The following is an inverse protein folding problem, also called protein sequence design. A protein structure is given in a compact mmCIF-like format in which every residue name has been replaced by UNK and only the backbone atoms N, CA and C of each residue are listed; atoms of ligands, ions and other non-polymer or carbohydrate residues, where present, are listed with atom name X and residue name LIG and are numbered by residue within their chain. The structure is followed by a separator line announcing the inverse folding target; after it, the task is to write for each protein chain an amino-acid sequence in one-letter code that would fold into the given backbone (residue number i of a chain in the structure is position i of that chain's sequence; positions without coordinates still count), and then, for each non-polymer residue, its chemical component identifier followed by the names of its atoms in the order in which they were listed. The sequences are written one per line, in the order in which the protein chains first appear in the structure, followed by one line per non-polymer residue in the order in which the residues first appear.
data_IF_568766663310
#
_entry.id   IF_568766663310
#
_cell.length_a   1.000
_cell.length_b   1.000
_cell.length_c   1.000
_cell.angle_alpha   90.00
_cell.angle_beta   90.00
_cell.angle_gamma   90.00
#
_symmetry.space_group_name_H-M   'P 1'
#
loop_
_entity.id
_entity.type
_entity.pdbx_description
1 polymer ?
#
# COMPACT_ATOMS: atom_id res chain seq x y z
N UNK A 1 7.09 60.69 -4.73
CA UNK A 1 6.31 59.79 -5.35
C UNK A 1 7.08 58.77 -4.50
N UNK A 2 6.11 58.09 -4.00
CA UNK A 2 6.82 56.81 -3.31
C UNK A 2 6.25 55.44 -3.97
N UNK A 3 7.12 54.86 -4.29
CA UNK A 3 7.34 53.39 -5.43
C UNK A 3 6.75 52.36 -3.86
N UNK A 4 5.66 52.00 -4.30
CA UNK A 4 5.40 50.55 -3.40
C UNK A 4 5.96 49.56 -4.37
N UNK A 5 7.01 49.12 -3.97
CA UNK A 5 7.30 47.75 -4.54
C UNK A 5 6.69 46.66 -3.85
N UNK A 6 5.59 45.83 -4.71
CA UNK A 6 4.84 44.90 -3.91
C UNK A 6 5.77 43.76 -4.03
N UNK A 7 6.22 42.67 -3.32
CA UNK A 7 7.00 41.72 -3.33
C UNK A 7 5.89 40.76 -2.93
N UNK A 8 5.22 39.99 -4.72
CA UNK A 8 4.82 39.01 -4.72
C UNK A 8 5.34 38.03 -3.64
N UNK A 9 5.16 38.08 -2.61
CA UNK A 9 5.69 36.18 -2.07
C UNK A 9 4.76 35.53 -3.01
N UNK A 10 4.94 34.43 -3.67
CA UNK A 10 4.75 33.09 -4.42
C UNK A 10 5.24 32.38 -3.12
N UNK A 11 3.99 32.04 -2.36
CA UNK A 11 3.83 30.70 -1.38
C UNK A 11 3.71 29.61 -2.49
N UNK A 12 5.09 29.19 -2.97
CA UNK A 12 5.31 27.85 -3.21
C UNK A 12 4.93 26.95 -2.20
N UNK A 13 3.36 26.48 -2.34
CA UNK A 13 3.34 25.89 -1.35
C UNK A 13 3.34 24.31 -2.00
N UNK A 14 4.89 23.95 -2.12
CA UNK A 14 5.05 22.89 -1.68
C UNK A 14 4.33 21.73 -0.99
N UNK A 15 2.85 21.29 -1.57
CA UNK A 15 2.17 20.52 -1.38
C UNK A 15 3.08 19.45 -1.26
N UNK A 16 3.47 18.81 0.22
CA UNK A 16 3.85 17.64 0.63
C UNK A 16 2.50 16.58 0.83
N UNK A 17 2.35 16.15 -0.88
CA UNK A 17 1.31 15.48 -0.44
C UNK A 17 1.33 13.69 -0.07
N UNK A 18 0.73 14.31 1.37
CA UNK A 18 0.82 13.08 2.37
C UNK A 18 0.37 11.54 1.76
N UNK A 19 1.14 10.68 1.60
CA UNK A 19 1.08 9.34 1.13
C UNK A 19 -0.16 8.94 1.13
N UNK A 20 -0.89 9.06 0.59
CA UNK A 20 -2.29 8.73 0.61
C UNK A 20 -2.77 6.75 1.35
N UNK A 21 -2.59 6.99 2.41
CA UNK A 21 -2.97 5.30 3.25
C UNK A 21 -4.47 5.28 2.65
N UNK A 22 -4.95 4.02 2.65
CA UNK A 22 -5.56 3.16 3.27
C UNK A 22 -5.90 2.11 3.60
N UNK A 23 -6.57 1.91 5.10
CA UNK A 23 -7.04 0.65 5.36
C UNK A 23 -8.05 -0.58 5.02
N UNK A 24 -7.49 -1.63 4.59
CA UNK A 24 -8.07 -2.65 3.38
C UNK A 24 -9.33 -3.31 4.23
N UNK A 25 -9.49 -3.10 4.93
CA UNK A 25 -10.94 -3.53 6.28
C UNK A 25 -11.66 -2.27 6.92
N UNK A 26 -12.62 -2.41 6.46
CA UNK A 26 -13.52 -1.59 7.46
C UNK A 26 -13.27 -1.80 9.01
N UNK A 27 -13.89 -1.30 9.67
CA UNK A 27 -13.78 -1.22 11.23
C UNK A 27 -14.86 -2.72 11.41
N UNK A 28 -14.37 -3.63 12.25
CA UNK A 28 -15.50 -4.74 12.57
C UNK A 28 -15.16 -5.93 11.62
N UNK A 29 -14.94 -5.66 9.94
CA UNK A 29 -14.70 -6.35 8.98
C UNK A 29 -14.04 -7.47 8.32
N UNK A 30 -12.72 -7.08 8.98
CA UNK A 30 -11.27 -8.00 8.87
C UNK A 30 -11.71 -9.40 9.06
N UNK A 31 -11.52 -10.23 8.27
CA UNK A 31 -11.85 -11.61 8.16
C UNK A 31 -11.01 -12.54 9.21
N UNK A 32 -11.36 -13.29 10.36
CA UNK A 32 -10.87 -14.19 11.55
C UNK A 32 -10.12 -12.95 12.55
N UNK A 33 -11.15 -11.78 12.69
CA UNK A 33 -9.87 -11.03 13.62
C UNK A 33 -9.71 -10.99 14.72
N UNK A 34 -10.33 -12.39 15.29
CA UNK A 34 -10.80 -13.03 16.42
C UNK A 34 -9.19 -13.89 16.95
N UNK A 35 -8.03 -14.20 16.03
CA UNK A 35 -7.15 -14.89 15.29
C UNK A 35 -6.38 -14.17 15.39
N UNK A 36 -6.42 -12.75 15.43
CA UNK A 36 -5.06 -12.07 15.04
C UNK A 36 -4.74 -11.22 16.10
N UNK A 37 -4.08 -11.11 16.89
CA UNK A 37 -3.34 -10.25 18.13
C UNK A 37 -3.54 -8.97 18.13
N UNK A 38 -3.92 -8.46 16.99
CA UNK A 38 -4.43 -7.32 16.53
C UNK A 38 -5.94 -7.24 16.70
N UNK A 39 -6.49 -8.03 16.40
CA UNK A 39 -7.99 -7.87 16.27
C UNK A 39 -9.24 -6.82 16.79
N UNK A 40 -8.50 -6.65 17.64
CA UNK A 40 -8.83 -5.58 19.11
C UNK A 40 -8.25 -3.89 18.65
N UNK A 41 -7.72 -4.16 18.39
CA UNK A 41 -6.86 -2.51 17.02
C UNK A 41 -8.04 -2.22 16.23
N UNK A 42 -7.94 -1.03 16.18
CA UNK A 42 -9.13 -0.38 15.47
C UNK A 42 -8.34 0.66 14.42
N UNK A 43 -7.29 0.88 14.56
CA UNK A 43 -6.77 1.66 13.82
C UNK A 43 -5.10 1.88 14.94
N UNK A 44 -3.63 1.85 14.66
CA UNK A 44 -2.60 2.58 15.00
C UNK A 44 -2.46 2.58 16.77
N UNK A 45 -1.07 2.78 16.86
CA UNK A 45 -0.53 3.00 17.74
C UNK A 45 -0.62 3.16 19.40
N UNK A 46 -2.08 2.79 19.62
CA UNK A 46 -2.55 2.83 21.29
C UNK A 46 -3.00 1.24 21.48
N UNK A 47 -2.97 0.08 20.51
CA UNK A 47 -3.09 -0.68 21.47
C UNK A 47 -2.02 -1.85 22.29
N UNK A 48 -1.95 -1.65 23.45
CA UNK A 48 -1.68 -2.37 24.64
C UNK A 48 -1.11 -3.89 24.15
N UNK A 49 0.05 -4.03 23.68
CA UNK A 49 1.38 -4.95 23.40
C UNK A 49 1.43 -4.76 21.98
N UNK A 50 0.85 -4.01 21.16
CA UNK A 50 1.14 -3.08 19.59
C UNK A 50 2.84 -3.65 19.86
N UNK A 51 3.24 -4.07 18.78
CA UNK A 51 4.62 -3.73 18.01
C UNK A 51 4.72 -3.38 16.85
N UNK A 52 5.18 -2.40 16.38
CA UNK A 52 4.84 -1.47 14.97
C UNK A 52 5.86 -2.75 13.59
N UNK A 53 6.75 -3.08 14.24
CA UNK A 53 8.04 -3.99 13.38
C UNK A 53 7.60 -4.99 13.43
N UNK A 54 5.93 -5.38 14.22
CA UNK A 54 5.54 -7.53 13.65
C UNK A 54 4.37 -6.69 13.64
N UNK A 55 3.55 -6.05 14.55
CA UNK A 55 1.95 -5.83 13.85
C UNK A 55 1.72 -5.26 12.89
N UNK A 56 1.06 -5.26 12.27
CA UNK A 56 0.54 -4.10 10.62
C UNK A 56 -0.89 -4.92 10.61
N UNK A 57 -1.87 -4.02 10.56
CA UNK A 57 -2.91 -3.84 10.19
C UNK A 57 -2.75 -3.40 8.50
N UNK A 58 -3.54 -4.15 8.17
CA UNK A 58 -3.61 -4.66 6.19
C UNK A 58 -3.97 -2.98 5.40
N UNK A 59 -2.78 -2.31 4.75
CA UNK A 59 -3.54 -0.98 4.25
C UNK A 59 -2.60 -1.03 3.23
N UNK A 60 -3.06 -0.32 1.74
CA UNK A 60 -2.65 0.12 0.86
C UNK A 60 -2.24 1.46 0.82
N UNK A 61 -0.92 2.03 0.51
CA UNK A 61 -0.59 3.43 0.60
C UNK A 61 -0.19 4.16 -1.37
N UNK A 62 -0.75 4.92 -1.32
CA UNK A 62 -0.58 5.33 -2.66
C UNK A 62 0.57 6.32 -2.85
N UNK A 63 1.46 6.03 -3.16
CA UNK A 63 3.19 7.02 -3.95
C UNK A 63 2.09 8.07 -4.91
N UNK A 64 3.30 9.42 -4.71
CA UNK A 64 2.66 10.41 -5.84
C UNK A 64 3.05 9.30 -7.01
N UNK A 65 1.87 9.83 -8.07
CA UNK A 65 1.77 9.58 -9.78
C UNK A 65 3.02 10.33 -10.42
N UNK A 66 3.40 9.37 -11.68
CA UNK A 66 4.64 9.70 -12.38
C UNK A 66 3.79 11.04 -12.84
N UNK A 67 5.03 12.04 -13.24
CA UNK A 67 4.53 13.29 -14.72
C UNK A 67 3.67 12.95 -15.65
N UNK A 68 2.66 13.13 -15.73
CA UNK A 68 1.39 13.20 -16.31
C UNK A 68 2.18 12.46 -18.27
N UNK A 69 2.98 13.38 -18.64
CA UNK A 69 3.80 13.28 -19.89
C UNK A 69 4.57 11.81 -19.85
N UNK A 70 5.07 11.68 -18.73
CA UNK A 70 5.38 10.01 -18.51
C UNK A 70 4.50 8.61 -17.95
N UNK A 71 3.32 9.22 -17.84
CA UNK A 71 2.82 8.12 -17.07
C UNK A 71 2.25 6.95 -18.70
N UNK A 72 2.31 5.71 -18.27
CA UNK A 72 2.42 4.69 -19.04
C UNK A 72 0.81 3.84 -19.26
N UNK A 73 -0.44 4.44 -18.01
CA UNK A 73 -1.08 3.84 -18.14
C UNK A 73 -1.12 2.76 -17.34
N UNK A 74 -0.09 2.36 -16.86
CA UNK A 74 -0.06 1.43 -15.77
C UNK A 74 0.05 1.52 -14.47
N UNK A 75 -0.37 0.87 -13.90
CA UNK A 75 -0.57 0.31 -11.79
C UNK A 75 0.65 -0.71 -11.40
N UNK A 76 1.71 -0.51 -10.69
CA UNK A 76 2.32 -1.78 -9.78
C UNK A 76 2.26 -1.49 -8.05
N UNK A 77 1.18 -2.79 -7.35
CA UNK A 77 1.60 -3.21 -6.47
C UNK A 77 3.04 -3.53 -6.13
N UNK A 78 3.41 -2.64 -4.52
CA UNK A 78 4.52 -2.89 -4.50
C UNK A 78 4.50 -3.98 -3.11
N UNK A 79 4.95 -4.86 -3.01
CA UNK A 79 4.94 -6.52 -1.85
C UNK A 79 5.88 -6.80 -1.11
N UNK A 80 6.26 -6.08 -0.20
CA UNK A 80 7.24 -6.15 0.92
C UNK A 80 7.13 -8.30 1.26
N UNK A 81 8.19 -8.26 1.53
CA UNK A 81 8.66 -10.50 2.38
C UNK A 81 8.65 -9.93 3.73
N UNK A 82 8.69 -10.98 4.53
CA UNK A 82 8.86 -10.88 5.99
C UNK A 82 8.28 -12.63 6.34
N UNK A 83 7.96 -13.59 5.62
CA UNK A 83 7.85 -14.74 6.05
C UNK A 83 5.78 -14.64 6.91
N UNK A 84 5.39 -13.89 6.61
CA UNK A 84 4.28 -13.52 7.05
C UNK A 84 4.01 -13.30 8.51
N UNK A 85 5.19 -13.10 9.40
CA UNK A 85 5.66 -13.19 10.55
C UNK A 85 5.98 -11.23 10.40
N UNK A 86 6.34 -10.85 9.69
CA UNK A 86 6.30 -9.04 9.49
C UNK A 86 6.13 -8.52 7.93
N UNK A 87 6.33 -7.61 7.85
CA UNK A 87 5.95 -6.94 6.52
C UNK A 87 7.76 -6.34 6.53
N UNK A 88 8.58 -6.79 6.07
CA UNK A 88 9.83 -6.29 5.86
C UNK A 88 9.97 -4.54 4.73
N UNK A 89 10.99 -4.27 5.57
CA UNK A 89 11.03 -2.86 5.30
C UNK A 89 10.84 -1.92 3.94
N UNK A 90 10.36 -0.74 4.48
CA UNK A 90 10.53 0.22 3.60
C UNK A 90 11.37 0.60 2.72
N UNK A 91 12.54 0.21 3.05
CA UNK A 91 13.96 0.78 1.75
C UNK A 91 13.75 0.00 0.68
N UNK A 92 13.27 -1.24 0.36
CA UNK A 92 13.37 -1.77 -0.89
C UNK A 92 11.71 -1.18 -1.56
N UNK A 93 11.11 -1.07 -0.97
CA UNK A 93 9.55 -0.59 -1.61
C UNK A 93 10.01 1.35 -1.95
N UNK A 94 10.99 1.25 -1.50
CA UNK A 94 11.51 3.00 -1.98
C UNK A 94 11.89 3.27 -3.09
N UNK A 95 13.04 1.62 -3.04
CA UNK A 95 13.05 1.78 -4.18
C UNK A 95 12.76 1.51 -5.56
N UNK A 96 11.65 0.17 -5.11
CA UNK A 96 11.29 0.04 -6.45
C UNK A 96 10.01 1.31 -7.00
N UNK A 97 9.91 1.71 -5.81
CA UNK A 97 8.90 3.19 -6.31
C UNK A 97 9.09 4.11 -7.17
N UNK A 98 10.87 4.35 -7.39
CA UNK A 98 11.45 5.17 -7.60
C UNK A 98 11.26 4.94 -8.98
N UNK A 99 12.42 3.50 -8.86
CA UNK A 99 12.45 2.79 -10.10
C UNK A 99 10.88 2.90 -11.16
N UNK A 100 10.22 2.63 -10.74
CA UNK A 100 8.94 2.44 -11.58
C UNK A 100 7.74 3.06 -11.66
N UNK A 101 7.87 4.45 -11.01
CA UNK A 101 7.73 5.79 -11.44
C UNK A 101 8.19 6.50 -12.35
N UNK A 102 9.86 6.32 -12.39
CA UNK A 102 10.84 6.84 -13.60
C UNK A 102 10.01 5.73 -14.52
N UNK A 103 9.41 4.84 -14.54
CA UNK A 103 9.15 4.52 -15.55
C UNK A 103 7.51 4.37 -16.24
N UNK A 104 7.31 5.33 -15.44
CA UNK A 104 5.56 5.51 -15.65
C UNK A 104 4.66 4.93 -15.25
N UNK A 105 4.69 4.37 -13.78
CA UNK A 105 3.83 3.62 -13.44
C UNK A 105 3.57 4.35 -12.25
N UNK A 106 2.02 4.55 -12.12
CA UNK A 106 1.69 4.81 -10.96
C UNK A 106 1.72 3.58 -10.25
N UNK A 107 2.61 3.87 -8.58
CA UNK A 107 2.98 3.33 -7.50
C UNK A 107 2.02 3.07 -6.76
N UNK A 108 2.05 2.11 -6.16
CA UNK A 108 0.94 1.77 -4.44
C UNK A 108 1.84 0.71 -3.33
N UNK A 109 2.08 0.71 -2.32
CA UNK A 109 2.47 -0.09 -1.31
C UNK A 109 1.17 -0.75 -0.71
N UNK A 110 1.51 -2.21 -0.76
CA UNK A 110 0.69 -2.92 -0.05
C UNK A 110 1.24 -3.78 1.20
N UNK A 111 0.82 -3.52 2.54
CA UNK A 111 0.68 -4.18 3.79
C UNK A 111 -0.11 -4.55 4.00
N UNK A 112 0.06 -6.07 4.08
CA UNK A 112 -0.74 -7.59 4.68
C UNK A 112 -0.55 -7.25 6.10
N UNK A 113 -1.47 -8.18 6.41
CA UNK A 113 -1.51 -8.23 8.07
C UNK A 113 -0.89 -9.27 8.40
N UNK A 114 -0.29 -8.80 9.70
CA UNK A 114 1.20 -9.34 10.48
C UNK A 114 1.25 -9.57 11.84
N UNK A 115 1.29 -10.32 13.27
CA UNK A 115 1.86 -11.27 12.00
C UNK A 115 0.46 -12.31 11.84
N UNK A 116 0.89 -13.70 11.21
CA UNK A 116 -0.12 -14.67 10.53
C UNK A 116 -0.48 -15.31 11.73
N UNK A 117 -1.65 -15.37 11.88
CA UNK A 117 -2.66 -16.02 12.91
C UNK A 117 -1.95 -17.88 13.41
N UNK A 118 -2.26 -18.20 14.46
CA UNK A 118 -2.72 -19.53 14.73
C UNK A 118 -3.69 -20.21 14.32
N UNK A 119 -3.41 -21.90 13.46
CA UNK A 119 -4.68 -22.11 13.20
C UNK A 119 -5.16 -22.23 11.52
N UNK A 120 -4.81 -21.31 10.72
CA UNK A 120 -4.45 -20.63 9.49
C UNK A 120 -3.51 -21.41 8.76
N UNK A 121 -3.67 -21.49 7.29
CA UNK A 121 -2.46 -21.29 6.59
C UNK A 121 -1.76 -20.16 6.31
N UNK A 122 -0.53 -20.51 6.23
CA UNK A 122 0.68 -19.44 6.74
C UNK A 122 0.70 -18.25 5.61
N UNK A 123 -0.32 -18.40 4.63
CA UNK A 123 -0.18 -17.30 3.53
C UNK A 123 -1.89 -17.00 3.59
N UNK A 124 -3.49 -17.17 4.33
CA UNK A 124 -4.71 -17.03 4.11
C UNK A 124 -4.86 -15.88 4.16
N UNK A 125 -4.51 -15.00 5.55
CA UNK A 125 -4.62 -13.78 5.92
C UNK A 125 -4.46 -12.36 4.91
N UNK A 126 -2.65 -12.65 5.10
CA UNK A 126 -2.37 -12.18 3.59
C UNK A 126 -2.99 -12.26 2.02
N UNK A 127 -3.06 -13.07 1.72
CA UNK A 127 -3.74 -13.35 0.67
C UNK A 127 -5.73 -12.64 0.37
N UNK A 128 -6.42 -13.16 1.50
CA UNK A 128 -7.45 -12.41 1.91
C UNK A 128 -7.02 -10.99 1.97
N UNK A 129 -6.40 -10.36 2.92
CA UNK A 129 -5.89 -8.89 2.16
C UNK A 129 -5.83 -8.50 0.59
N UNK A 130 -5.16 -9.10 0.73
CA UNK A 130 -4.45 -9.17 -1.09
C UNK A 130 -5.35 -8.66 -2.45
N UNK A 131 -6.50 -9.76 -2.32
CA UNK A 131 -7.20 -10.13 -3.22
C UNK A 131 -7.97 -8.46 -3.10
N UNK A 132 -8.44 -8.10 -1.95
CA UNK A 132 -9.55 -6.71 -1.26
C UNK A 132 -8.63 -5.68 -1.91
N UNK A 133 -7.00 -6.03 -1.69
CA UNK A 133 -6.08 -4.81 -2.41
C UNK A 133 -6.15 -4.52 -3.55
N UNK A 134 -6.40 -5.56 -4.55
CA UNK A 134 -6.06 -5.57 -6.08
C UNK A 134 -7.60 -4.83 -6.32
N UNK A 135 -8.79 -5.45 -5.65
CA UNK A 135 -9.90 -4.94 -6.07
C UNK A 135 -9.78 -3.63 -5.91
N UNK A 136 -9.60 -2.75 -4.21
CA UNK A 136 -9.43 -1.43 -3.99
C UNK A 136 -8.58 -0.70 -4.92
N UNK A 137 -7.35 -1.34 -5.67
CA UNK A 137 -6.46 -0.93 -6.13
C UNK A 137 -7.34 -0.56 -7.90
N UNK A 138 -8.29 -1.56 -8.48
CA UNK A 138 -8.49 -1.70 -9.45
C UNK A 138 -10.12 -0.31 -9.75
N UNK A 139 -10.38 -0.23 -7.97
CA UNK A 139 -11.55 1.01 -8.57
C UNK A 139 -10.91 1.93 -8.47
N UNK A 140 -9.74 2.62 -7.92
CA UNK A 140 -8.85 3.91 -7.80
C UNK A 140 -8.81 4.15 -9.54
N UNK A 141 -8.78 2.92 -10.39
CA UNK A 141 -8.07 3.23 -11.83
C UNK A 141 -7.96 4.42 -12.73
N UNK A 142 -9.59 4.80 -12.59
CA UNK A 142 -10.24 6.15 -12.93
C UNK A 142 -9.83 7.39 -12.45
N UNK A 143 -9.85 7.54 -11.40
CA UNK A 143 -9.95 8.14 -11.05
C UNK A 143 -8.17 8.84 -10.79
N UNK A 144 -7.40 7.57 -10.65
CA UNK A 144 -5.88 7.72 -11.17
C UNK A 144 -5.13 8.06 -12.30
N UNK A 145 -5.70 7.93 -13.30
CA UNK A 145 -5.39 7.90 -14.73
C UNK A 145 -4.83 6.70 -15.41
N UNK A 146 -4.41 5.02 -14.77
CA UNK A 146 -4.63 4.33 -15.03
C UNK A 146 -5.52 3.12 -15.30
N UNK A 147 -4.88 2.30 -15.87
CA UNK A 147 -5.80 1.24 -16.74
C UNK A 147 -6.13 0.00 -15.87
N UNK A 148 -7.53 -0.42 -15.39
CA UNK A 148 -7.50 -1.19 -14.25
C UNK A 148 -7.14 -2.81 -14.69
N UNK A 149 -7.09 -2.83 -16.16
CA UNK A 149 -6.42 -4.37 -16.88
C UNK A 149 -5.07 -4.28 -16.80
N UNK A 150 -4.49 -3.16 -16.21
CA UNK A 150 -2.47 -2.79 -16.52
C UNK A 150 -2.13 -2.88 -15.22
N UNK A 151 -2.53 -3.92 -14.42
CA UNK A 151 -1.65 -3.90 -13.09
C UNK A 151 -0.90 -5.02 -12.90
N UNK A 152 0.49 -4.65 -12.18
CA UNK A 152 1.05 -5.81 -12.45
C UNK A 152 1.94 -5.73 -10.63
N UNK A 153 2.67 -6.62 -10.44
CA UNK A 153 3.35 -6.91 -9.01
C UNK A 153 4.59 -6.96 -9.03
N UNK A 154 4.83 -5.63 -8.28
CA UNK A 154 6.38 -6.13 -7.77
C UNK A 154 6.71 -6.68 -6.29
N UNK A 155 7.41 -7.90 -6.12
CA UNK A 155 7.39 -8.74 -4.58
C UNK A 155 8.92 -9.11 -4.38
N UNK A 156 9.21 -9.72 -3.19
CA UNK A 156 9.93 -9.97 -2.90
C UNK A 156 9.94 -11.18 -1.81
N UNK A 157 10.46 -12.44 -1.35
CA UNK A 157 10.44 -13.32 -0.45
C UNK A 157 8.80 -13.78 -0.52
N UNK A 158 8.03 -13.77 0.74
CA UNK A 158 6.85 -14.16 0.96
C UNK A 158 5.90 -13.40 0.27
N UNK A 159 6.16 -12.18 -0.26
CA UNK A 159 5.47 -11.23 -1.06
C UNK A 159 5.23 -12.01 -2.70
N UNK A 160 6.54 -12.18 -2.82
CA UNK A 160 6.47 -13.21 -4.16
C UNK A 160 5.60 -14.39 -4.14
N UNK A 161 5.24 -15.02 -2.68
CA UNK A 161 4.32 -16.05 -2.88
C UNK A 161 3.35 -15.27 -2.93
N UNK A 162 2.63 -14.87 -2.20
CA UNK A 162 1.28 -13.72 -2.00
C UNK A 162 1.38 -13.04 -3.68
N UNK A 163 1.66 -13.02 -4.57
CA UNK A 163 1.82 -12.21 -5.57
C UNK A 163 1.35 -12.81 -6.73
N UNK A 164 2.11 -14.32 -6.90
CA UNK A 164 1.62 -15.57 -7.33
C UNK A 164 0.38 -15.91 -7.01
N UNK A 165 -0.06 -16.20 -5.75
CA UNK A 165 -1.03 -16.53 -5.20
C UNK A 165 -2.35 -15.66 -5.49
N UNK A 166 -1.88 -14.55 -5.68
CA UNK A 166 -2.84 -13.22 -6.61
C UNK A 166 -3.13 -13.27 -7.69
N UNK A 167 -1.91 -13.65 -8.51
CA UNK A 167 -2.04 -13.81 -10.05
C UNK A 167 -2.82 -15.26 -10.02
N UNK A 168 -2.61 -16.23 -9.95
CA UNK A 168 -3.42 -17.74 -9.73
C UNK A 168 -4.29 -18.28 -9.41
N UNK A 169 -4.64 -18.16 -8.26
CA UNK A 169 -6.34 -17.73 -6.98
C UNK A 169 -7.00 -16.98 -6.95
N UNK A 170 -7.66 -16.78 -8.35
CA UNK A 170 -8.95 -15.71 -7.74
C UNK A 170 -10.35 -16.46 -7.36
N UNK A 171 -11.06 -15.61 -6.22
CA UNK A 171 -11.86 -15.98 -6.13
C UNK A 171 -12.74 -15.04 -6.00
#
# INVERSE_FOLDING_TARGET
KRIFTLLAIVCIALSLQAQERKTIWPKGKMPDAQKHQIAAMTDEAGAKGFKPDKHRIAYIEWFEAPAKEKHNGGCMILISGGGYENCCDIGYIRKWKEVFTDLGFQCVNFVYRTPRPEGLAIYQSAWEDGQRAVRMVRSEAEKRGFNPEKIGTVSMSAGSHLALLLGTSSQ
#
